data_IF_678463178267
#
_entry.id   IF_678463178267
#
_cell.length_a   1.000
_cell.length_b   1.000
_cell.length_c   1.000
_cell.angle_alpha   90.00
_cell.angle_beta   90.00
_cell.angle_gamma   90.00
#
_symmetry.space_group_name_H-M   'P 1'
#
loop_
_entity.id
_entity.type
_entity.pdbx_description
1 polymer ?
#
# COMPACT_ATOMS: atom_id res chain seq x y z
N UNK A 1 36.16 14.85 -6.29
CA UNK A 1 36.23 14.63 -4.94
C UNK A 1 35.19 13.60 -4.86
N UNK A 2 35.75 12.46 -4.31
CA UNK A 2 34.82 11.29 -4.33
C UNK A 2 34.79 11.12 -2.65
N UNK A 3 33.38 11.48 -2.30
CA UNK A 3 32.92 11.46 -0.73
C UNK A 3 33.02 10.03 -0.14
N UNK A 4 34.42 10.05 0.36
CA UNK A 4 34.37 8.83 1.79
C UNK A 4 32.79 9.13 2.59
N UNK A 5 31.94 8.80 2.40
CA UNK A 5 30.61 8.65 3.47
C UNK A 5 31.13 7.39 4.05
N UNK A 6 31.90 7.86 4.94
CA UNK A 6 31.84 7.47 6.65
C UNK A 6 30.90 7.00 7.41
N UNK A 7 30.26 5.85 7.56
CA UNK A 7 28.63 5.36 7.08
C UNK A 7 28.19 5.61 8.76
N UNK A 8 27.73 6.57 9.46
CA UNK A 8 27.19 6.65 10.48
C UNK A 8 25.91 7.78 10.56
N UNK A 9 25.16 6.45 10.44
CA UNK A 9 24.07 6.73 9.96
C UNK A 9 22.90 7.22 11.02
N UNK A 10 23.42 7.58 12.50
CA UNK A 10 22.68 8.23 13.68
C UNK A 10 23.16 9.60 14.51
N UNK A 11 22.92 10.25 14.88
CA UNK A 11 22.71 11.36 15.64
C UNK A 11 22.52 11.41 16.83
N UNK A 12 22.51 11.81 18.20
CA UNK A 12 22.05 11.86 19.57
C UNK A 12 21.15 12.89 19.55
N UNK A 13 20.29 13.25 20.60
CA UNK A 13 19.50 13.51 20.86
C UNK A 13 18.94 13.60 22.19
N UNK A 14 18.63 14.19 23.03
CA UNK A 14 18.27 14.19 24.47
C UNK A 14 18.92 12.84 25.50
N UNK A 15 20.36 12.47 24.68
CA UNK A 15 21.13 11.58 25.28
C UNK A 15 20.89 10.05 25.04
N UNK A 16 19.87 10.22 24.25
CA UNK A 16 19.08 8.58 23.08
C UNK A 16 20.01 9.03 21.70
N UNK A 17 19.92 7.79 21.01
CA UNK A 17 20.57 7.84 19.60
C UNK A 17 19.32 7.57 18.81
N UNK A 18 19.72 7.91 17.57
CA UNK A 18 18.56 8.38 16.50
C UNK A 18 19.08 7.81 15.20
N UNK A 19 18.67 6.92 14.87
CA UNK A 19 18.62 6.64 13.15
C UNK A 19 18.00 7.64 12.55
N UNK A 20 19.28 7.99 11.17
CA UNK A 20 18.37 8.81 10.34
C UNK A 20 19.20 9.02 8.58
N UNK A 21 18.33 8.25 7.96
CA UNK A 21 18.69 7.77 6.32
C UNK A 21 17.87 8.19 5.25
N UNK A 22 18.19 9.06 4.22
CA UNK A 22 17.51 9.24 3.13
C UNK A 22 16.62 8.22 2.64
N UNK A 23 15.79 8.31 2.09
CA UNK A 23 15.24 7.33 1.29
C UNK A 23 15.78 7.70 -0.65
N UNK A 24 16.41 6.67 -1.04
CA UNK A 24 16.38 6.56 -2.40
C UNK A 24 15.85 7.68 -3.31
N UNK A 25 16.09 8.45 -4.20
CA UNK A 25 14.70 9.25 -4.70
C UNK A 25 13.80 8.12 -5.76
N UNK A 26 14.08 7.26 -6.53
CA UNK A 26 13.58 6.70 -7.14
C UNK A 26 12.61 5.86 -6.43
N UNK A 27 12.81 5.86 -4.68
CA UNK A 27 11.81 5.26 -3.64
C UNK A 27 10.89 5.87 -3.42
N UNK A 28 10.87 7.66 -3.53
CA UNK A 28 10.48 8.33 -2.57
C UNK A 28 8.81 8.51 -2.74
N UNK A 29 8.24 7.97 -4.02
CA UNK A 29 6.75 8.17 -4.72
C UNK A 29 6.49 7.04 -3.43
N UNK A 30 7.01 5.99 -3.00
CA UNK A 30 6.21 4.84 -2.39
C UNK A 30 6.54 5.20 -0.94
N UNK A 31 7.15 6.12 -0.23
CA UNK A 31 7.14 6.70 1.09
C UNK A 31 6.09 7.76 1.41
N UNK A 32 5.42 8.15 2.57
CA UNK A 32 5.60 9.09 2.69
C UNK A 32 6.59 10.17 3.58
N UNK A 33 7.32 9.81 3.83
CA UNK A 33 8.59 10.67 3.88
C UNK A 33 9.81 10.42 3.19
N UNK A 34 10.36 11.44 3.02
CA UNK A 34 12.07 11.77 2.57
C UNK A 34 12.99 11.02 3.39
N UNK A 35 12.67 11.11 4.91
CA UNK A 35 13.89 10.12 4.95
C UNK A 35 13.30 9.41 6.69
N UNK A 36 13.85 8.01 6.69
CA UNK A 36 13.37 7.35 7.81
C UNK A 36 14.42 7.73 9.06
N UNK A 37 13.89 8.30 10.21
CA UNK A 37 14.27 8.35 11.55
C UNK A 37 13.41 7.67 12.16
N UNK A 38 14.88 6.99 13.04
CA UNK A 38 13.81 5.77 14.02
C UNK A 38 14.56 6.14 15.46
N UNK A 39 14.47 6.01 16.96
CA UNK A 39 15.56 6.15 17.82
C UNK A 39 15.79 4.67 18.11
N UNK A 40 16.99 4.40 18.36
CA UNK A 40 18.01 3.59 18.55
C UNK A 40 17.35 2.79 19.89
N UNK A 41 17.10 3.80 20.73
CA UNK A 41 16.53 3.27 22.10
C UNK A 41 17.75 3.30 23.25
N UNK A 42 19.28 3.69 22.84
CA UNK A 42 20.72 3.43 23.76
C UNK A 42 20.85 4.78 23.57
N UNK A 43 21.83 4.88 24.89
CA UNK A 43 22.49 5.90 25.00
C UNK A 43 24.42 5.75 24.65
N UNK A 44 24.60 4.12 24.57
CA UNK A 44 25.93 3.77 24.22
C UNK A 44 25.71 3.94 22.64
N UNK A 45 26.89 4.61 22.39
CA UNK A 45 27.77 4.97 21.35
C UNK A 45 28.07 3.72 20.00
N UNK A 46 28.63 3.03 21.16
CA UNK A 46 28.54 1.80 20.52
C UNK A 46 27.88 0.83 19.83
N UNK A 47 26.82 0.39 20.55
CA UNK A 47 25.91 -0.15 20.61
C UNK A 47 24.71 0.85 19.68
N UNK A 48 24.55 2.22 19.43
CA UNK A 48 24.18 2.76 17.94
C UNK A 48 24.66 2.62 17.07
N UNK A 49 25.86 2.71 16.93
CA UNK A 49 26.55 2.15 15.47
C UNK A 49 26.79 0.66 15.21
N UNK A 50 26.53 -0.10 15.77
CA UNK A 50 26.06 -1.50 15.29
C UNK A 50 24.78 -1.62 15.17
N UNK A 51 23.87 -1.29 16.26
CA UNK A 51 22.09 -1.00 15.69
C UNK A 51 22.10 -0.21 13.94
N UNK A 52 22.67 1.11 14.02
CA UNK A 52 22.73 1.80 12.83
C UNK A 52 23.16 1.01 11.50
N UNK A 53 24.00 0.38 11.89
CA UNK A 53 24.71 -0.62 10.74
C UNK A 53 23.75 -1.64 10.34
N UNK A 54 23.30 -2.41 10.98
CA UNK A 54 22.08 -3.33 10.87
C UNK A 54 21.03 -3.11 10.08
N UNK A 55 20.33 -2.19 11.19
CA UNK A 55 19.22 -1.38 10.15
C UNK A 55 19.39 -0.83 9.09
N UNK A 56 20.67 -0.37 8.89
CA UNK A 56 20.72 -0.01 6.94
C UNK A 56 21.15 -0.97 6.51
N UNK A 57 21.79 -1.58 6.51
CA UNK A 57 21.89 -3.14 5.88
C UNK A 57 20.49 -3.63 5.25
N UNK A 58 19.54 -3.53 6.68
CA UNK A 58 17.85 -4.04 6.63
C UNK A 58 17.18 -3.29 5.59
N UNK A 59 17.35 -1.71 5.59
CA UNK A 59 16.77 -0.94 4.67
C UNK A 59 17.23 -1.38 3.54
N UNK A 60 18.66 -1.46 2.87
CA UNK A 60 18.96 -1.38 1.48
C UNK A 60 18.44 -2.58 0.50
N UNK A 61 18.57 -3.79 1.98
CA UNK A 61 17.46 -5.41 1.06
C UNK A 61 16.29 -4.70 0.41
N UNK A 62 15.33 -4.10 2.17
CA UNK A 62 14.31 -4.02 1.44
C UNK A 62 13.67 -2.87 0.03
N UNK A 63 14.99 -1.95 0.16
CA UNK A 63 14.62 -1.24 -1.35
C UNK A 63 15.16 -2.10 -2.68
N UNK A 64 15.79 -2.84 -2.20
CA UNK A 64 16.28 -3.61 -3.21
C UNK A 64 14.80 -4.90 -3.77
N UNK A 65 14.41 -5.23 -2.65
CA UNK A 65 13.28 -5.96 -2.94
C UNK A 65 12.07 -4.98 -3.84
N UNK A 66 12.04 -3.73 -3.53
CA UNK A 66 10.81 -2.82 -4.02
C UNK A 66 11.60 -2.59 -5.59
N UNK A 67 12.59 -2.36 -5.58
CA UNK A 67 13.68 -1.99 -6.93
C UNK A 67 12.95 -3.29 -7.98
N UNK A 68 13.28 -4.25 -7.24
CA UNK A 68 12.80 -5.77 -8.00
C UNK A 68 11.58 -6.08 -8.48
N UNK A 69 10.07 -5.78 -7.74
CA UNK A 69 9.03 -4.96 -7.91
C UNK A 69 8.97 -4.70 -9.16
N UNK A 70 9.26 -3.39 -9.22
CA UNK A 70 9.41 -2.55 -10.12
C UNK A 70 10.03 -3.00 -11.55
N UNK A 71 10.62 -3.82 -11.70
CA UNK A 71 11.26 -4.41 -12.64
C UNK A 71 10.19 -5.38 -12.93
N UNK A 72 9.77 -6.17 -12.03
CA UNK A 72 9.10 -7.11 -12.58
C UNK A 72 7.69 -6.83 -13.18
N UNK A 73 7.26 -5.75 -12.38
CA UNK A 73 5.74 -5.17 -12.78
C UNK A 73 5.88 -4.43 -14.39
N UNK A 74 7.24 -3.75 -14.60
CA UNK A 74 7.48 -2.75 -15.94
C UNK A 74 8.18 -3.71 -17.32
N UNK A 75 9.00 -4.71 -16.13
CA UNK A 75 10.08 -5.40 -17.60
C UNK A 75 9.11 -6.63 -18.12
N UNK A 76 8.22 -7.24 -17.15
CA UNK A 76 8.26 -8.59 -17.30
C UNK A 76 6.56 -9.32 -17.47
N UNK A 77 5.97 -7.93 -16.94
CA UNK A 77 4.52 -7.55 -16.97
C UNK A 77 4.08 -8.51 -15.72
N UNK A 78 5.02 -8.96 -14.83
CA UNK A 78 5.02 -10.03 -12.87
C UNK A 78 3.98 -9.16 -12.35
N UNK A 79 2.75 -8.95 -12.56
CA UNK A 79 2.27 -8.01 -11.46
C UNK A 79 2.28 -9.23 -10.06
N UNK A 80 3.30 -8.83 -8.92
CA UNK A 80 3.04 -9.82 -7.89
C UNK A 80 1.50 -9.79 -7.08
N UNK A 81 1.30 -10.53 -6.62
CA UNK A 81 -0.42 -10.20 -6.84
C UNK A 81 -0.44 -9.93 -4.95
N UNK A 82 0.60 -10.18 -4.53
CA UNK A 82 0.84 -9.50 -2.81
C UNK A 82 0.38 -7.63 -2.43
N UNK A 83 -0.13 -6.91 -3.58
CA UNK A 83 0.16 -5.38 -3.69
C UNK A 83 -1.35 -5.26 -3.02
N UNK A 84 -2.40 -5.83 -2.50
CA UNK A 84 -2.84 -6.00 -1.58
C UNK A 84 -2.83 -5.45 -0.23
N UNK A 85 -1.92 -4.65 0.16
CA UNK A 85 -1.88 -4.06 1.57
C UNK A 85 -1.74 -2.40 1.29
N UNK A 86 -1.12 -1.56 -0.17
CA UNK A 86 -1.44 -0.25 0.40
C UNK A 86 -2.81 0.09 -0.78
N UNK A 87 -3.77 1.21 -0.09
CA UNK A 87 -4.41 2.00 -0.79
C UNK A 87 -3.61 2.15 -2.22
N UNK A 88 -3.56 1.96 -3.50
CA UNK A 88 -3.38 2.64 -4.58
C UNK A 88 -4.66 3.41 -4.90
N UNK A 89 -4.92 4.84 -4.86
CA UNK A 89 -5.89 5.69 -5.27
C UNK A 89 -6.28 5.01 -6.96
N UNK A 90 -6.19 4.14 -7.30
CA UNK A 90 -7.29 3.73 -8.22
C UNK A 90 -7.96 2.97 -7.05
N UNK A 91 -9.04 3.94 -7.08
CA UNK A 91 -10.30 3.50 -6.85
C UNK A 91 -10.53 2.85 -8.23
N UNK A 92 -10.75 1.73 -8.17
CA UNK A 92 -11.78 0.83 -8.89
C UNK A 92 -13.08 0.84 -7.84
N UNK A 93 -13.66 2.25 -8.36
CA UNK A 93 -14.85 2.24 -7.83
C UNK A 93 -16.07 1.52 -8.75
N UNK A 94 -15.66 0.48 -9.06
CA UNK A 94 -16.45 -0.35 -9.35
C UNK A 94 -17.92 -0.12 -8.77
N UNK A 95 -18.58 0.73 -9.62
CA UNK A 95 -19.95 1.58 -9.30
C UNK A 95 -20.61 0.18 -8.33
N UNK A 96 -21.98 0.08 -7.70
CA UNK A 96 -22.83 -0.69 -7.65
C UNK A 96 -24.05 -0.85 -9.15
N UNK A 97 -24.46 0.30 -10.01
CA UNK A 97 -24.15 -0.28 -11.25
C UNK A 97 -23.26 -0.89 -12.17
N UNK A 98 -22.23 -0.67 -12.37
CA UNK A 98 -20.90 -1.70 -12.79
C UNK A 98 -21.42 -3.38 -12.19
N UNK A 99 -21.43 -3.25 -11.23
CA UNK A 99 -21.88 -4.24 -10.34
C UNK A 99 -22.86 -5.51 -11.03
N UNK A 100 -23.84 -4.33 -10.72
CA UNK A 100 -25.48 -4.97 -11.40
C UNK A 100 -25.14 -5.41 -12.95
N UNK A 101 -24.56 -4.34 -13.55
CA UNK A 101 -24.25 -4.73 -14.92
C UNK A 101 -23.98 -6.24 -15.16
N UNK A 102 -22.37 -6.35 -14.74
CA UNK A 102 -21.20 -7.47 -14.65
C UNK A 102 -22.28 -8.79 -14.18
N UNK A 103 -23.57 -8.30 -13.30
CA UNK A 103 -24.01 -10.03 -12.54
C UNK A 103 -25.07 -10.05 -14.13
N UNK A 104 -26.10 -9.03 -14.52
CA UNK A 104 -27.13 -9.46 -15.04
C UNK A 104 -26.10 -9.84 -16.56
N UNK A 105 -25.07 -9.47 -16.92
CA UNK A 105 -24.30 -10.05 -18.50
C UNK A 105 -23.89 -11.33 -18.11
N UNK A 106 -23.24 -11.78 -16.91
CA UNK A 106 -23.14 -12.84 -16.74
C UNK A 106 -23.97 -14.42 -16.07
N UNK A 107 -25.11 -13.59 -15.46
CA UNK A 107 -26.34 -14.25 -15.14
C UNK A 107 -27.49 -14.63 -15.63
N UNK A 108 -27.84 -13.39 -16.51
CA UNK A 108 -28.98 -12.89 -17.11
C UNK A 108 -29.65 -13.81 -18.27
N UNK A 109 -28.41 -14.66 -18.85
CA UNK A 109 -28.44 -15.50 -19.98
C UNK A 109 -29.71 -16.55 -19.62
N UNK A 110 -30.60 -16.25 -20.77
CA UNK A 110 -31.77 -17.44 -20.64
C UNK A 110 -32.95 -17.18 -19.07
N UNK A 111 -32.56 -16.31 -18.68
CA UNK A 111 -33.61 -15.82 -17.54
C UNK A 111 -34.63 -14.44 -18.08
N UNK A 112 -35.58 -15.02 -17.15
CA UNK A 112 -36.91 -14.05 -17.22
C UNK A 112 -36.79 -12.14 -17.14
N UNK A 113 -37.68 -11.82 -17.96
CA UNK A 113 -37.37 -10.11 -17.61
C UNK A 113 -37.19 -10.04 -16.44
N UNK A 114 -38.34 -10.43 -15.41
CA UNK A 114 -38.58 -10.20 -13.97
C UNK A 114 -37.11 -10.46 -13.17
N UNK A 115 -36.12 -11.15 -13.86
CA UNK A 115 -34.64 -11.70 -12.95
C UNK A 115 -33.97 -10.28 -13.30
N UNK A 116 -34.10 -9.62 -14.01
CA UNK A 116 -33.46 -8.02 -14.54
C UNK A 116 -34.34 -6.84 -13.61
N UNK A 117 -35.61 -6.57 -13.62
CA UNK A 117 -36.25 -5.90 -12.91
C UNK A 117 -36.51 -6.18 -11.55
N UNK A 118 -35.98 -7.70 -11.09
CA UNK A 118 -35.86 -7.76 -9.04
C UNK A 118 -34.79 -7.39 -9.39
N UNK A 119 -33.47 -7.68 -9.82
CA UNK A 119 -32.08 -7.60 -9.39
C UNK A 119 -31.75 -5.64 -9.50
N UNK A 120 -32.37 -4.92 -10.52
CA UNK A 120 -32.01 -3.82 -10.72
C UNK A 120 -32.74 -3.16 -9.19
N UNK A 121 -33.93 -3.49 -9.10
CA UNK A 121 -34.64 -2.93 -7.95
C UNK A 121 -34.26 -2.80 -6.44
N UNK A 122 -33.20 -4.17 -6.26
CA UNK A 122 -32.99 -4.75 -5.19
C UNK A 122 -31.42 -3.96 -4.88
N UNK A 123 -30.36 -3.50 -6.04
CA UNK A 123 -29.20 -2.56 -6.07
C UNK A 123 -30.20 -1.16 -5.96
N UNK A 124 -31.48 -0.50 -6.63
CA UNK A 124 -32.11 0.30 -5.64
C UNK A 124 -32.37 0.72 -4.27
N UNK A 125 -32.70 -0.59 -3.99
CA UNK A 125 -32.71 0.03 -2.53
C UNK A 125 -31.67 -0.52 -1.17
N UNK A 126 -30.54 -1.19 -2.10
CA UNK A 126 -28.77 -1.26 -1.30
C UNK A 126 -28.09 0.56 -1.73
N UNK A 127 -28.51 1.24 -2.96
CA UNK A 127 -28.47 2.91 -3.07
C UNK A 127 -28.77 3.55 -1.77
N UNK A 128 -30.50 3.26 -1.51
CA UNK A 128 -31.14 4.19 -0.66
C UNK A 128 -30.32 3.81 0.82
N UNK A 129 -30.68 2.84 0.98
CA UNK A 129 -29.62 2.27 2.41
C UNK A 129 -28.31 2.79 2.72
N UNK A 130 -27.67 2.97 1.83
CA UNK A 130 -25.95 3.25 1.97
C UNK A 130 -25.87 4.61 1.59
N UNK A 131 -26.35 5.43 1.71
CA UNK A 131 -26.09 7.48 1.09
C UNK A 131 -24.53 7.67 1.01
N UNK A 132 -23.95 7.14 -0.11
CA UNK A 132 -23.06 7.62 -0.50
C UNK A 132 -21.59 6.33 0.06
N UNK A 133 -22.22 5.81 0.74
CA UNK A 133 -20.95 4.85 1.27
C UNK A 133 -20.13 3.88 -0.11
N UNK A 134 -18.99 3.94 -0.13
CA UNK A 134 -17.94 2.93 -0.93
C UNK A 134 -18.36 1.32 -0.69
N UNK A 135 -18.41 0.80 -1.87
CA UNK A 135 -18.70 -0.56 -1.71
C UNK A 135 -17.70 -1.51 -1.23
N UNK A 136 -16.71 -0.72 -0.61
CA UNK A 136 -15.24 -1.26 -0.26
C UNK A 136 -15.60 -0.97 1.52
N UNK A 137 -16.45 -0.31 1.99
CA UNK A 137 -16.79 -0.15 3.55
C UNK A 137 -18.12 -1.17 4.10
N UNK A 138 -18.75 -1.99 3.20
CA UNK A 138 -19.51 -2.69 3.47
C UNK A 138 -19.28 -3.57 4.33
N UNK A 139 -19.53 -3.98 5.34
CA UNK A 139 -19.04 -5.42 6.23
C UNK A 139 -20.04 -6.02 6.57
N UNK A 140 -19.57 -7.49 6.90
CA UNK A 140 -20.89 -8.67 7.22
C UNK A 140 -21.34 -8.84 8.21
N UNK A 141 -21.61 -7.02 8.72
CA UNK A 141 -22.15 -7.18 10.27
C UNK A 141 -23.32 -5.88 9.77
N UNK A 142 -23.46 -5.72 8.37
CA UNK A 142 -24.15 -4.88 8.16
C UNK A 142 -25.82 -5.19 7.50
N UNK A 143 -25.57 -6.86 7.60
CA UNK A 143 -26.65 -7.53 6.85
C UNK A 143 -27.89 -8.20 7.26
#
# INVERSE_FOLDING_TARGET
MVWTRSPVYFYQRNDIYYFSRAVPTDLQARFNKRRVEVSLKTKSADKARSLSMTLSDRLERYWDSLRLEQIHSRELGLSLINADLRPNDKKTSLSLDDALRCYQSLKGTGKASLFFQSSSRNIGYLKDCLENKSLTMIETGDA
#
